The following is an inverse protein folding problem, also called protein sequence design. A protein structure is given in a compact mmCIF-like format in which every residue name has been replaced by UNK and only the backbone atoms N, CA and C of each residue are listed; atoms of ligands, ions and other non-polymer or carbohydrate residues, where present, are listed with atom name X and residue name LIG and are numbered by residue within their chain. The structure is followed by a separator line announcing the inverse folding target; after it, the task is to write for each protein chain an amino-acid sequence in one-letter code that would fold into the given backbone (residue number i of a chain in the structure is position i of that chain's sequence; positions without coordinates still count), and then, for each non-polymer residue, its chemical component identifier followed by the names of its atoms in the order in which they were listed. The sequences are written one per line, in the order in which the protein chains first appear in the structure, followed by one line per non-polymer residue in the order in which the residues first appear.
data_IF_100548589129
#
_entry.id   IF_100548589129
#
_cell.length_a   1.000
_cell.length_b   1.000
_cell.length_c   1.000
_cell.angle_alpha   90.00
_cell.angle_beta   90.00
_cell.angle_gamma   90.00
#
_symmetry.space_group_name_H-M   'P 1'
#
loop_
_entity.id
_entity.type
_entity.pdbx_description
1 polymer ?
#
# COMPACT_ATOMS: atom_id res chain seq x y z
N UNK A 1 -0.64 38.69 4.43
CA UNK A 1 -1.69 37.31 4.79
C UNK A 1 -1.59 36.04 3.50
N UNK A 2 -0.90 35.63 3.53
CA UNK A 2 -1.20 34.59 2.03
C UNK A 2 -2.72 33.89 2.49
N UNK A 3 -3.27 33.86 1.39
CA UNK A 3 -4.58 33.81 1.01
C UNK A 3 -4.94 32.28 1.63
N UNK A 4 -6.31 32.02 2.42
CA UNK A 4 -6.55 30.78 2.31
C UNK A 4 -6.17 29.34 1.77
N UNK A 5 -6.08 29.73 0.81
CA UNK A 5 -6.00 28.53 -0.55
C UNK A 5 -4.36 28.13 -0.63
N UNK A 6 -3.68 29.68 -0.71
CA UNK A 6 -2.50 29.23 -0.30
C UNK A 6 -1.78 28.13 0.78
N UNK A 7 -2.51 28.92 1.68
CA UNK A 7 -1.96 27.97 3.30
C UNK A 7 -2.33 26.52 2.68
N UNK A 8 -4.03 26.35 2.13
CA UNK A 8 -4.43 24.34 2.33
C UNK A 8 -3.08 24.32 0.91
N UNK A 9 -3.17 24.62 -0.02
CA UNK A 9 -2.08 24.18 -1.07
C UNK A 9 -0.94 23.64 -0.13
N UNK A 10 -0.26 24.54 0.53
CA UNK A 10 0.87 24.37 1.10
C UNK A 10 0.71 23.18 2.18
N UNK A 11 -0.11 23.03 2.95
CA UNK A 11 -0.37 22.48 3.88
C UNK A 11 -0.66 20.53 3.08
N UNK A 12 -1.27 20.84 1.80
CA UNK A 12 -1.26 19.55 0.87
C UNK A 12 -0.03 18.88 1.08
N UNK A 13 0.73 19.80 -0.38
CA UNK A 13 2.17 19.64 -0.73
C UNK A 13 3.23 18.60 0.42
N UNK A 14 2.86 19.75 1.26
CA UNK A 14 3.90 18.77 2.60
C UNK A 14 3.08 17.15 3.09
N UNK A 15 1.96 17.51 3.05
CA UNK A 15 1.21 15.88 3.40
C UNK A 15 1.60 14.67 2.41
N UNK A 16 1.47 15.34 1.01
CA UNK A 16 2.02 14.50 -0.04
C UNK A 16 3.03 14.10 -0.23
N UNK A 17 4.59 15.09 0.25
CA UNK A 17 5.61 15.09 -0.03
C UNK A 17 6.23 14.10 1.43
N UNK A 18 5.67 14.07 2.41
CA UNK A 18 5.83 13.27 2.94
C UNK A 18 5.31 11.99 3.21
N UNK A 19 4.02 11.53 2.28
CA UNK A 19 3.65 10.33 2.22
C UNK A 19 4.91 9.84 1.63
N UNK A 20 5.12 10.67 0.18
CA UNK A 20 6.24 9.99 -0.73
C UNK A 20 7.39 9.48 -0.36
N UNK A 21 7.91 10.57 0.94
CA UNK A 21 9.37 10.19 1.20
C UNK A 21 9.50 8.92 2.39
N UNK A 22 8.06 8.79 3.21
CA UNK A 22 8.65 7.67 4.17
C UNK A 22 8.06 6.53 3.46
N UNK A 23 7.01 6.64 2.06
CA UNK A 23 6.81 5.02 1.43
C UNK A 23 7.69 4.56 0.55
N UNK A 24 8.97 5.51 0.07
CA UNK A 24 10.15 5.09 -0.32
C UNK A 24 11.34 4.73 1.08
N UNK A 25 11.45 5.58 1.67
CA UNK A 25 12.35 5.45 2.72
C UNK A 25 11.51 3.67 3.84
N UNK A 26 10.37 3.41 3.19
CA UNK A 26 9.87 2.45 3.81
C UNK A 26 10.64 1.18 2.50
N UNK A 27 10.33 1.20 1.29
CA UNK A 27 11.04 0.44 0.63
C UNK A 27 11.93 0.14 0.48
N UNK A 28 12.70 1.36 0.39
CA UNK A 28 14.14 0.84 0.89
C UNK A 28 14.67 0.48 2.10
N UNK A 29 14.84 0.55 3.19
CA UNK A 29 14.67 0.01 4.06
C UNK A 29 14.27 -1.64 3.79
N UNK A 30 13.13 -1.89 3.76
CA UNK A 30 12.53 -3.06 3.45
C UNK A 30 13.68 -4.09 2.52
N UNK A 31 13.99 -3.34 1.14
CA UNK A 31 15.28 -3.67 0.47
C UNK A 31 16.78 -4.20 0.63
N UNK A 32 16.83 -3.28 2.01
CA UNK A 32 18.00 -2.93 2.57
C UNK A 32 18.25 -4.35 3.66
N UNK A 33 17.03 -4.30 3.84
CA UNK A 33 16.71 -5.71 4.86
C UNK A 33 16.90 -7.38 4.37
N UNK A 34 16.55 -7.17 3.32
CA UNK A 34 15.99 -8.42 2.22
C UNK A 34 17.38 -8.76 1.80
N UNK A 35 18.13 -7.63 1.24
CA UNK A 35 19.75 -7.99 0.96
C UNK A 35 20.68 -8.50 1.63
N UNK A 36 20.28 -8.17 3.32
CA UNK A 36 21.38 -8.31 4.34
C UNK A 36 21.05 -9.69 4.42
N UNK A 37 19.90 -10.06 4.77
CA UNK A 37 19.60 -11.09 5.06
C UNK A 37 19.24 -12.47 3.87
N UNK A 38 19.46 -12.24 2.87
CA UNK A 38 19.69 -13.28 2.17
C UNK A 38 20.80 -13.68 1.54
N UNK A 39 22.09 -13.02 2.70
CA UNK A 39 23.67 -13.57 1.94
C UNK A 39 23.89 -13.81 0.71
N UNK A 40 22.74 -13.05 -0.24
CA UNK A 40 23.64 -13.09 -1.96
C UNK A 40 24.55 -12.54 -1.86
N UNK A 41 25.46 -12.72 -2.68
CA UNK A 41 26.87 -11.94 -2.93
C UNK A 41 26.05 -11.19 -4.09
N UNK A 42 25.56 -10.00 -4.09
CA UNK A 42 25.60 -9.21 -5.57
C UNK A 42 27.13 -8.83 -6.01
N UNK A 43 27.30 -8.21 -7.24
CA UNK A 43 28.15 -7.01 -7.56
C UNK A 43 27.32 -5.85 -7.35
N UNK A 44 28.19 -4.99 -7.28
CA UNK A 44 27.55 -3.29 -7.64
C UNK A 44 26.69 -3.17 -8.30
N UNK A 45 26.48 -3.46 -9.93
CA UNK A 45 25.82 -3.11 -10.71
C UNK A 45 24.31 -4.39 -10.25
N UNK A 46 24.50 -5.37 -10.00
CA UNK A 46 23.37 -6.58 -9.74
C UNK A 46 22.84 -5.69 -8.69
N UNK A 47 23.21 -5.25 -7.68
CA UNK A 47 22.97 -4.51 -6.19
C UNK A 47 21.99 -3.31 -6.83
N UNK A 48 22.67 -2.32 -7.64
CA UNK A 48 22.23 -1.11 -7.86
C UNK A 48 20.63 -1.52 -8.99
N UNK A 49 20.88 -2.51 -9.81
CA UNK A 49 19.56 -3.30 -10.38
C UNK A 49 18.63 -3.71 -9.56
N UNK A 50 18.58 -4.61 -8.17
CA UNK A 50 18.05 -4.84 -7.56
C UNK A 50 17.48 -3.45 -7.16
N UNK A 51 17.63 -1.98 -6.61
CA UNK A 51 17.13 -1.46 -5.70
C UNK A 51 16.25 -0.71 -7.09
N UNK A 52 16.50 -0.89 -8.31
CA UNK A 52 15.39 -0.19 -9.28
C UNK A 52 14.14 -1.05 -9.58
N UNK A 53 14.71 -2.62 -9.03
CA UNK A 53 13.52 -3.69 -9.54
C UNK A 53 12.29 -3.63 -8.64
N UNK A 54 11.00 -2.97 -9.28
CA UNK A 54 9.87 -3.39 -8.54
C UNK A 54 9.23 -4.21 -7.52
N UNK A 55 10.41 -5.29 -7.13
CA UNK A 55 10.16 -6.02 -6.02
C UNK A 55 11.34 -5.86 -4.56
N UNK A 56 10.23 -6.81 -3.36
CA UNK A 56 11.19 -6.15 -2.21
C UNK A 56 11.85 -7.23 -2.04
N UNK A 57 11.96 -8.94 -2.24
CA UNK A 57 13.08 -9.62 -2.01
C UNK A 57 13.61 -9.84 -3.32
N UNK A 58 15.35 -9.61 -2.28
CA UNK A 58 16.65 -9.65 -2.85
C UNK A 58 16.58 -11.21 -3.29
N UNK A 59 16.13 -11.52 -4.66
CA UNK A 59 16.34 -13.00 -5.55
C UNK A 59 16.81 -12.78 -6.79
N UNK A 60 17.59 -11.71 -7.14
CA UNK A 60 17.91 -11.25 -8.85
C UNK A 60 18.01 -12.31 -9.68
N UNK A 61 18.74 -13.60 -9.06
CA UNK A 61 19.53 -14.59 -10.10
C UNK A 61 17.90 -15.64 -10.05
N UNK A 62 16.59 -15.43 -9.76
CA UNK A 62 15.46 -15.98 -9.77
C UNK A 62 14.61 -15.29 -11.29
N UNK A 63 14.80 -14.07 -11.37
CA UNK A 63 14.25 -13.40 -12.28
C UNK A 63 14.80 -13.49 -13.72
N UNK A 64 13.31 -13.27 -14.42
CA UNK A 64 13.57 -13.43 -16.09
C UNK A 64 13.24 -12.23 -16.54
N UNK A 65 14.45 -11.85 -17.69
CA UNK A 65 14.78 -10.45 -17.95
C UNK A 65 14.63 -10.46 -19.42
N UNK A 66 13.90 -9.07 -20.07
CA UNK A 66 13.81 -9.35 -21.38
C UNK A 66 14.82 -8.81 -22.07
N UNK A 67 14.94 -9.18 -23.47
CA UNK A 67 16.24 -8.70 -24.32
C UNK A 67 15.63 -7.41 -24.81
N UNK A 68 14.93 -6.89 -24.97
CA UNK A 68 14.85 -5.85 -25.59
C UNK A 68 13.31 -5.28 -24.67
N UNK A 69 13.17 -3.75 -24.18
CA UNK A 69 12.21 -2.62 -23.73
C UNK A 69 11.23 -2.21 -25.36
N UNK A 70 10.21 -2.38 -24.37
CA UNK A 70 9.04 -2.00 -25.36
C UNK A 70 8.63 -0.54 -24.76
N UNK A 71 9.32 0.37 -25.78
CA UNK A 71 9.04 2.03 -25.55
C UNK A 71 7.66 2.43 -25.24
N UNK A 72 7.11 1.70 -26.34
CA UNK A 72 5.33 1.81 -26.60
C UNK A 72 4.50 1.96 -25.17
N UNK A 73 5.10 0.43 -24.69
CA UNK A 73 4.48 0.31 -23.31
C UNK A 73 4.96 1.35 -22.45
N UNK A 74 6.04 1.71 -22.14
CA UNK A 74 6.25 2.88 -21.16
C UNK A 74 5.85 4.09 -21.37
N UNK A 75 5.69 4.53 -23.06
CA UNK A 75 4.87 5.78 -23.12
C UNK A 75 3.09 5.85 -22.46
N UNK A 76 2.60 4.00 -22.72
CA UNK A 76 1.52 4.20 -22.34
C UNK A 76 1.41 4.64 -20.83
N UNK A 77 2.01 3.81 -19.98
CA UNK A 77 2.19 3.74 -18.68
C UNK A 77 2.78 5.01 -18.11
N UNK A 78 3.37 5.55 -18.56
CA UNK A 78 3.55 7.61 -18.44
C UNK A 78 2.40 8.27 -18.45
N UNK A 79 1.66 8.28 -20.04
CA UNK A 79 0.60 8.64 -20.07
C UNK A 79 -0.78 8.88 -19.29
N UNK A 80 -0.66 7.61 -19.07
CA UNK A 80 -2.11 6.65 -18.09
C UNK A 80 -1.88 7.36 -16.36
N UNK A 81 -0.53 6.86 -16.13
CA UNK A 81 -0.32 7.25 -14.77
C UNK A 81 -0.32 8.67 -14.81
N UNK A 82 0.05 9.87 -15.28
CA UNK A 82 -0.48 11.07 -15.09
C UNK A 82 -1.80 11.41 -15.64
N UNK A 83 -2.53 10.65 -16.35
CA UNK A 83 -3.52 10.96 -16.38
C UNK A 83 -4.67 10.95 -14.94
N UNK A 84 -4.28 9.87 -14.61
CA UNK A 84 -4.91 9.12 -13.41
C UNK A 84 -4.36 10.53 -12.03
N UNK A 85 -3.15 10.67 -11.80
CA UNK A 85 -2.63 11.57 -11.00
C UNK A 85 -3.24 13.42 -11.38
N UNK A 86 -3.80 13.45 -12.19
CA UNK A 86 -4.41 14.33 -12.39
C UNK A 86 -5.81 14.63 -12.25
N UNK A 87 -6.14 13.33 -12.72
CA UNK A 87 -7.68 13.54 -12.23
C UNK A 87 -7.96 13.28 -10.63
N UNK A 88 -6.78 12.35 -9.59
CA UNK A 88 -7.03 12.47 -8.67
C UNK A 88 -6.70 13.87 -7.89
N UNK A 89 -6.18 14.54 -8.50
CA UNK A 89 -5.53 16.24 -8.09
C UNK A 89 -7.05 16.92 -8.01
N UNK A 90 -7.71 16.86 -9.50
CA UNK A 90 -9.08 18.04 -9.84
C UNK A 90 -9.76 16.72 -8.77
N UNK A 91 -10.70 15.65 -8.23
CA UNK A 91 -11.43 15.13 -7.35
C UNK A 91 -11.39 15.77 -5.92
N UNK A 92 -9.99 15.35 -5.85
CA UNK A 92 -9.78 16.05 -3.96
C UNK A 92 -9.80 17.00 -3.90
N UNK A 93 -9.38 17.58 -4.76
CA UNK A 93 -9.83 19.41 -4.65
C UNK A 93 -11.29 19.90 -4.64
N UNK A 94 -11.81 19.34 -5.55
CA UNK A 94 -13.19 19.79 -6.18
C UNK A 94 -14.76 19.21 -5.74
N UNK A 95 -13.93 17.56 -5.63
CA UNK A 95 -15.35 16.42 -5.07
C UNK A 95 -15.03 16.76 -3.16
N UNK A 96 -13.65 16.46 -3.09
CA UNK A 96 -13.60 16.00 -1.26
C UNK A 96 -13.42 17.58 -0.89
N UNK A 97 -12.61 18.23 -0.40
CA UNK A 97 -11.79 19.64 0.56
C UNK A 97 -13.16 20.54 0.50
N UNK A 98 -13.94 20.55 -0.15
CA UNK A 98 -15.11 21.59 0.28
C UNK A 98 -15.91 21.62 1.13
N UNK A 99 -16.33 20.31 1.42
CA UNK A 99 -17.04 19.81 2.08
C UNK A 99 -17.01 19.09 3.64
N UNK A 100 -15.48 18.38 3.46
CA UNK A 100 -15.61 17.28 4.59
C UNK A 100 -14.68 17.86 6.21
N UNK A 101 -15.41 18.69 6.27
CA UNK A 101 -14.31 19.36 7.95
C UNK A 101 -15.18 18.90 8.61
N UNK A 102 -16.71 19.89 8.38
CA UNK A 102 -17.80 20.35 9.31
C UNK A 102 -19.08 19.46 9.42
N UNK A 103 -18.67 18.11 8.95
CA UNK A 103 -19.86 17.07 9.02
C UNK A 103 -19.28 15.99 10.37
N UNK A 104 -20.86 15.64 11.19
CA UNK A 104 -20.76 14.57 11.94
C UNK A 104 -20.32 13.22 11.30
N UNK A 105 -19.73 12.19 11.98
CA UNK A 105 -19.63 10.88 11.83
C UNK A 105 -20.71 10.16 10.77
N UNK A 106 -21.86 10.32 11.07
CA UNK A 106 -22.79 9.11 10.50
C UNK A 106 -22.62 10.15 9.26
N UNK A 107 -22.62 11.13 8.68
CA UNK A 107 -23.30 11.80 7.62
C UNK A 107 -21.71 12.37 6.95
N UNK A 108 -20.42 12.10 7.47
CA UNK A 108 -19.43 11.90 6.67
C UNK A 108 -19.57 10.69 5.95
N UNK A 109 -19.49 9.36 7.02
CA UNK A 109 -19.49 8.04 6.28
C UNK A 109 -20.13 8.15 4.65
N UNK A 110 -22.14 8.27 4.85
CA UNK A 110 -22.75 8.16 4.26
C UNK A 110 -22.14 9.17 2.97
N UNK A 111 -21.64 10.37 3.18
CA UNK A 111 -21.50 11.40 2.22
C UNK A 111 -19.95 10.99 1.25
N UNK A 112 -18.87 10.29 1.98
CA UNK A 112 -17.83 10.39 1.75
C UNK A 112 -17.04 8.54 1.36
N UNK A 113 -17.58 7.53 2.09
CA UNK A 113 -17.05 6.20 1.82
C UNK A 113 -16.97 6.06 0.29
N UNK A 114 -17.97 6.15 -0.50
CA UNK A 114 -18.05 6.01 -2.01
C UNK A 114 -17.08 6.78 -2.63
N UNK A 115 -16.93 8.04 -2.36
CA UNK A 115 -15.94 9.14 -3.02
C UNK A 115 -14.26 8.51 -2.83
N UNK A 116 -14.27 8.43 -1.45
CA UNK A 116 -12.78 7.98 -1.50
C UNK A 116 -12.29 6.47 -1.06
N UNK A 117 -13.57 5.62 -1.35
CA UNK A 117 -13.09 4.36 -1.68
C UNK A 117 -12.74 4.00 -3.28
N UNK A 118 -13.44 4.96 -4.26
CA UNK A 118 -13.44 4.99 -5.60
C UNK A 118 -11.67 5.39 -5.84
N UNK A 119 -11.05 6.30 -4.99
CA UNK A 119 -10.01 7.10 -5.33
C UNK A 119 -9.27 5.92 -4.59
N UNK A 120 -9.15 4.84 -3.34
CA UNK A 120 -8.47 3.74 -3.04
C UNK A 120 -8.29 2.62 -4.09
N UNK A 121 -9.43 2.39 -4.94
CA UNK A 121 -8.99 1.52 -6.07
C UNK A 121 -8.73 2.00 -7.17
N UNK A 122 -8.43 3.39 -7.93
CA UNK A 122 -8.14 3.71 -9.12
C UNK A 122 -6.77 4.34 -8.64
N UNK A 123 -6.25 4.62 -6.80
CA UNK A 123 -4.67 4.82 -6.36
C UNK A 123 -4.43 2.71 -6.56
N UNK A 124 -4.99 1.75 -6.21
CA UNK A 124 -4.38 0.98 -6.21
C UNK A 124 -4.00 0.18 -7.72
N UNK A 125 -4.58 0.72 -8.65
CA UNK A 125 -4.71 0.31 -10.17
C UNK A 125 -3.29 1.45 -11.05
N UNK A 126 -3.47 2.49 -10.12
CA UNK A 126 -2.29 3.81 -10.49
C UNK A 126 -0.94 3.06 -10.44
N UNK A 127 -0.55 2.13 -8.39
CA UNK A 127 0.52 2.08 -8.14
C UNK A 127 0.75 0.85 -8.81
N UNK A 128 -0.06 -0.06 -8.94
CA UNK A 128 0.46 -1.75 -9.13
C UNK A 128 0.47 -1.94 -10.65
N UNK A 129 -0.54 -1.48 -11.52
CA UNK A 129 -0.37 -1.17 -12.95
C UNK A 129 0.42 -0.64 -13.93
N UNK A 130 0.28 0.80 -13.64
CA UNK A 130 0.85 1.70 -14.10
C UNK A 130 2.52 2.22 -13.58
N UNK A 131 2.62 2.33 -12.31
CA UNK A 131 3.93 2.97 -11.83
C UNK A 131 4.80 1.42 -11.27
N UNK A 132 4.47 0.60 -10.67
CA UNK A 132 5.37 -0.80 -10.94
C UNK A 132 5.78 -1.43 -12.57
N UNK A 133 4.02 -1.20 -13.33
CA UNK A 133 4.70 -1.85 -14.59
C UNK A 133 5.48 -1.26 -15.14
N UNK A 134 5.47 0.38 -15.07
CA UNK A 134 6.61 1.04 -16.20
C UNK A 134 8.00 0.85 -14.84
N UNK A 135 8.52 0.52 -13.66
CA UNK A 135 9.29 0.31 -13.45
C UNK A 135 9.73 -1.32 -13.75
N UNK A 136 9.06 -2.56 -14.18
CA UNK A 136 9.23 -3.86 -14.88
C UNK A 136 9.81 -3.55 -15.88
N UNK A 137 9.05 -2.83 -16.70
CA UNK A 137 9.27 -2.13 -18.00
C UNK A 137 11.00 -1.92 -18.30
N UNK A 138 11.31 -0.78 -17.43
CA UNK A 138 12.39 0.28 -17.90
C UNK A 138 13.20 -1.15 -17.14
N UNK A 139 13.25 -1.71 -15.95
CA UNK A 139 14.22 -3.32 -15.41
C UNK A 139 14.13 -4.28 -16.14
N UNK A 140 13.10 -4.38 -17.29
CA UNK A 140 13.48 -5.32 -18.34
C UNK A 140 12.78 -6.91 -17.67
N UNK A 141 11.89 -6.85 -16.14
CA UNK A 141 11.94 -7.96 -15.82
C UNK A 141 10.47 -8.47 -15.93
N UNK A 142 9.99 -10.04 -16.06
CA UNK A 142 8.91 -10.38 -16.78
C UNK A 142 7.69 -10.82 -15.29
N UNK A 143 8.91 -11.89 -14.71
CA UNK A 143 7.72 -12.61 -13.51
C UNK A 143 7.38 -12.17 -12.78
N UNK A 144 7.05 -10.85 -12.16
CA UNK A 144 6.60 -9.92 -11.41
C UNK A 144 5.03 -10.12 -11.46
N UNK A 145 4.51 -10.28 -10.55
CA UNK A 145 3.25 -10.53 -10.34
C UNK A 145 2.86 -9.21 -8.87
N UNK A 146 2.17 -8.55 -9.30
CA UNK A 146 2.47 -7.32 -8.01
C UNK A 146 0.68 -7.13 -7.08
N UNK A 147 -0.30 -8.07 -7.56
CA UNK A 147 -1.36 -8.06 -7.19
C UNK A 147 -2.42 -9.24 -7.45
N UNK A 148 -3.42 -9.60 -7.01
CA UNK A 148 -4.24 -10.91 -7.19
C UNK A 148 -5.77 -10.22 -7.28
N UNK A 149 -6.56 -11.12 -7.48
CA UNK A 149 -8.16 -10.65 -7.69
C UNK A 149 -8.94 -10.66 -6.24
N UNK A 150 -8.07 -9.38 -5.49
CA UNK A 150 -8.38 -9.19 -4.13
C UNK A 150 -9.80 -8.76 -3.99
N UNK A 151 -10.38 -8.03 -4.72
CA UNK A 151 -12.12 -7.90 -4.82
C UNK A 151 -12.84 -9.21 -4.64
N UNK A 152 -12.14 -9.89 -4.57
CA UNK A 152 -12.69 -11.32 -5.26
C UNK A 152 -12.18 -12.11 -3.65
N UNK A 153 -11.51 -11.64 -2.90
CA UNK A 153 -11.22 -12.47 -1.47
C UNK A 153 -12.62 -12.99 -0.77
N UNK A 154 -12.21 -14.34 -0.04
CA UNK A 154 -13.00 -14.84 0.34
C UNK A 154 -12.55 -14.65 2.31
N UNK A 155 -11.87 -14.00 2.91
CA UNK A 155 -11.29 -13.70 4.29
C UNK A 155 -10.08 -12.67 3.84
N UNK A 156 -10.17 -12.17 5.33
CA UNK A 156 -8.65 -11.07 5.71
C UNK A 156 -7.48 -11.58 5.10
N UNK A 157 -7.41 -12.82 5.34
CA UNK A 157 -5.57 -13.40 5.10
C UNK A 157 -5.62 -13.76 3.81
N UNK A 158 -6.74 -13.80 2.73
CA UNK A 158 -6.98 -14.10 1.16
C UNK A 158 -6.36 -12.66 1.04
N UNK A 159 -7.91 -11.32 1.18
CA UNK A 159 -7.18 -9.96 0.82
C UNK A 159 -6.02 -9.64 1.14
N UNK A 160 -5.20 -10.03 2.34
CA UNK A 160 -4.07 -9.18 2.45
C UNK A 160 -2.86 -10.02 1.56
N UNK A 161 -3.03 -11.50 1.15
CA UNK A 161 -1.96 -11.96 0.35
C UNK A 161 -2.20 -11.37 -1.33
N UNK A 162 -3.25 -10.69 -1.90
CA UNK A 162 -3.68 -10.56 -3.09
C UNK A 162 -3.46 -8.94 -3.23
N UNK A 163 -3.90 -8.62 -2.05
CA UNK A 163 -3.76 -7.03 -2.71
C UNK A 163 -2.17 -6.21 -2.67
N UNK A 164 -1.44 -6.53 -1.89
CA UNK A 164 0.23 -6.61 -2.14
C UNK A 164 0.90 -7.81 -1.97
N UNK A 165 1.50 -8.39 -3.06
CA UNK A 165 2.08 -9.42 -3.28
C UNK A 165 3.58 -9.33 -3.11
N UNK A 166 4.00 -8.15 -3.32
CA UNK A 166 5.43 -7.38 -2.92
C UNK A 166 5.59 -8.24 -1.71
N UNK A 167 4.81 -6.95 -0.64
CA UNK A 167 4.77 -6.83 0.70
C UNK A 167 4.52 -8.09 1.25
N UNK A 168 3.42 -8.91 0.82
CA UNK A 168 3.07 -9.68 1.61
C UNK A 168 4.23 -10.85 1.83
N UNK A 169 4.62 -11.54 0.22
CA UNK A 169 5.85 -12.45 0.00
C UNK A 169 7.13 -11.07 1.00
N UNK A 170 7.59 -10.25 1.10
CA UNK A 170 8.87 -10.04 2.12
C UNK A 170 8.20 -10.72 3.33
N UNK A 171 7.28 -10.06 3.68
CA UNK A 171 6.73 -10.38 5.29
C UNK A 171 6.83 -12.01 5.85
N UNK A 172 6.47 -12.38 4.77
CA UNK A 172 6.60 -13.94 4.68
C UNK A 172 7.86 -14.62 4.95
N UNK A 173 8.40 -14.15 3.51
CA UNK A 173 10.12 -14.83 3.60
C UNK A 173 11.35 -13.85 4.68
N UNK A 174 10.88 -13.13 4.63
CA UNK A 174 11.99 -12.79 5.86
C UNK A 174 11.49 -12.23 7.21
N UNK A 175 10.41 -12.20 7.63
CA UNK A 175 9.77 -12.27 8.74
C UNK A 175 9.23 -13.48 9.24
N UNK A 176 7.57 -14.48 8.89
CA UNK A 176 7.45 -15.10 9.26
C UNK A 176 7.97 -16.17 9.70
N UNK A 177 8.22 -17.18 7.73
CA UNK A 177 9.32 -18.08 7.89
C UNK A 177 10.46 -18.10 8.88
N UNK A 178 11.48 -17.27 8.86
CA UNK A 178 12.60 -17.10 10.01
C UNK A 178 11.99 -17.02 11.32
N UNK A 179 11.19 -16.58 11.45
CA UNK A 179 10.19 -16.96 12.94
C UNK A 179 9.68 -18.36 13.51
N UNK A 180 9.38 -18.53 12.07
CA UNK A 180 8.55 -20.12 12.45
C UNK A 180 9.38 -21.33 12.77
N UNK A 181 10.43 -21.36 12.74
CA UNK A 181 11.65 -22.04 12.25
C UNK A 181 11.27 -23.91 12.08
N UNK A 182 10.11 -24.39 11.96
CA UNK A 182 9.55 -25.48 11.51
C UNK A 182 8.08 -25.66 11.71
N UNK A 183 7.50 -24.65 10.91
CA UNK A 183 5.84 -25.07 10.58
C UNK A 183 5.33 -24.21 10.96
N UNK A 184 3.90 -24.33 11.33
CA UNK A 184 2.45 -23.32 11.64
C UNK A 184 3.35 -22.50 13.45
N UNK A 185 3.76 -21.17 13.21
CA UNK A 185 3.85 -20.79 14.33
C UNK A 185 3.27 -19.21 14.55
N UNK A 186 1.84 -19.30 15.56
CA UNK A 186 1.26 -18.64 16.17
C UNK A 186 1.92 -17.01 16.28
N UNK A 187 3.09 -17.78 17.14
CA UNK A 187 3.65 -16.42 17.71
C UNK A 187 4.46 -15.70 16.47
N UNK A 188 4.86 -16.23 15.84
CA UNK A 188 5.32 -15.85 14.43
C UNK A 188 4.39 -14.91 13.34
N UNK A 189 3.43 -15.55 13.57
CA UNK A 189 1.94 -14.94 12.60
C UNK A 189 1.90 -13.40 13.66
N UNK A 190 1.40 -13.56 14.37
CA UNK A 190 1.52 -12.51 15.30
C UNK A 190 2.32 -11.34 14.71
N UNK A 191 3.48 -11.62 15.34
CA UNK A 191 4.80 -10.41 15.31
C UNK A 191 4.64 -10.17 13.86
N UNK A 192 4.76 -10.57 13.05
CA UNK A 192 4.80 -10.30 11.31
C UNK A 192 3.34 -9.35 10.98
N UNK A 193 2.18 -9.74 11.49
CA UNK A 193 1.44 -8.73 11.69
C UNK A 193 1.22 -7.46 12.53
N UNK A 194 1.56 -7.37 13.53
CA UNK A 194 2.46 -6.36 14.57
C UNK A 194 3.04 -5.29 14.18
N UNK A 195 4.14 -5.65 13.14
CA UNK A 195 5.15 -5.05 12.47
C UNK A 195 4.64 -4.43 11.35
N UNK A 196 3.52 -5.33 10.60
CA UNK A 196 2.75 -4.10 9.24
C UNK A 196 1.85 -2.93 10.10
N UNK A 197 1.49 -3.76 11.06
CA UNK A 197 0.52 -2.24 11.80
C UNK A 197 1.13 -1.27 12.24
N UNK A 198 2.09 -1.11 12.84
CA UNK A 198 3.12 -0.72 13.39
C UNK A 198 3.61 0.08 12.38
N UNK A 199 4.61 -0.33 10.93
CA UNK A 199 4.63 0.04 9.95
C UNK A 199 3.83 0.69 9.71
N UNK A 200 2.34 1.12 9.13
CA UNK A 200 1.42 1.31 8.23
C UNK A 200 0.89 3.03 9.85
N UNK A 201 0.87 2.16 10.84
CA UNK A 201 0.59 3.40 11.86
C UNK A 201 2.34 4.63 12.08
N UNK A 202 3.16 4.10 11.93
CA UNK A 202 4.18 5.10 11.66
C UNK A 202 4.12 5.96 10.40
N UNK A 203 3.62 5.65 9.48
CA UNK A 203 3.52 6.52 7.72
C UNK A 203 2.13 7.10 7.88
N UNK A 204 1.33 6.62 8.70
CA UNK A 204 -0.12 8.03 8.88
C UNK A 204 0.94 8.71 10.33
N UNK A 205 1.41 8.34 11.16
CA UNK A 205 1.89 9.26 12.25
C UNK A 205 3.16 10.58 11.66
N UNK A 206 3.67 9.60 10.90
CA UNK A 206 4.73 11.16 10.17
C UNK A 206 4.07 11.71 8.76
N UNK A 207 3.14 11.47 8.04
CA UNK A 207 2.11 12.06 7.15
C UNK A 207 1.66 12.68 7.78
N UNK A 208 0.77 12.78 8.70
CA UNK A 208 -0.20 13.67 9.93
C UNK A 208 0.18 14.57 10.36
N UNK A 209 1.18 14.29 11.23
CA UNK A 209 2.18 14.82 12.34
C UNK A 209 1.38 14.88 13.47
N UNK A 210 0.31 13.30 13.72
CA UNK A 210 -0.24 13.22 14.94
C UNK A 210 0.11 12.00 15.47
N UNK A 211 -0.24 10.98 16.25
CA UNK A 211 -0.13 10.47 16.88
C UNK A 211 -1.70 9.74 17.89
N UNK A 212 -2.45 8.26 16.79
CA UNK A 212 -3.85 8.36 17.31
C UNK A 212 -3.73 6.55 17.53
N UNK A 213 -3.09 5.74 16.65
CA UNK A 213 -3.40 4.02 17.17
C UNK A 213 -4.45 3.53 16.01
N UNK A 214 -5.21 4.67 15.66
CA UNK A 214 -6.43 4.11 15.22
C UNK A 214 -6.48 2.62 14.16
N UNK A 215 -4.84 2.60 13.55
CA UNK A 215 -4.81 1.91 12.06
C UNK A 215 -4.34 0.72 12.90
N UNK A 216 -3.12 1.14 13.98
CA UNK A 216 -2.58 0.01 14.39
C UNK A 216 -3.95 -1.64 15.14
N UNK A 217 -5.00 -0.36 16.03
CA UNK A 217 -6.36 -0.99 16.48
C UNK A 217 -6.95 -1.93 15.48
N UNK A 218 -7.53 -1.26 14.75
CA UNK A 218 -8.13 -1.91 13.43
C UNK A 218 -7.43 -3.06 12.74
N UNK A 219 -5.94 -2.84 12.74
CA UNK A 219 -5.40 -4.26 12.14
C UNK A 219 -4.97 -5.49 13.11
N UNK A 220 -4.81 -5.06 14.27
CA UNK A 220 -4.80 -5.92 15.23
C UNK A 220 -6.01 -6.57 15.29
N UNK A 221 -7.40 -6.13 15.42
CA UNK A 221 -8.73 -6.27 15.24
C UNK A 221 -8.76 -7.52 14.03
N UNK A 222 -8.38 -6.94 12.69
CA UNK A 222 -8.57 -7.80 11.37
C UNK A 222 -7.82 -8.92 11.83
N UNK A 223 -6.45 -9.39 12.59
CA UNK A 223 -5.68 -10.52 12.54
C UNK A 223 -6.64 -10.96 13.74
N UNK A 224 -7.06 -10.92 14.86
CA UNK A 224 -7.90 -11.66 15.44
C UNK A 224 -9.35 -12.44 14.88
N UNK A 225 -9.77 -11.81 14.02
CA UNK A 225 -10.70 -12.09 13.63
C UNK A 225 -10.40 -13.48 12.28
N UNK A 226 -9.09 -13.32 11.82
CA UNK A 226 -8.35 -14.39 10.97
C UNK A 226 -8.98 -15.88 11.11
N UNK A 227 -8.30 -16.71 11.90
CA UNK A 227 -8.70 -17.87 12.72
C UNK A 227 -10.07 -17.89 12.44
N UNK A 228 -11.07 -16.87 13.18
CA UNK A 228 -12.79 -17.34 13.28
C UNK A 228 -13.24 -17.14 11.97
N UNK A 229 -13.05 -17.01 10.66
CA UNK A 229 -13.27 -16.62 9.50
C UNK A 229 -13.61 -18.17 8.72
N UNK A 230 -13.25 -19.10 9.40
CA UNK A 230 -13.46 -20.69 9.08
C UNK A 230 -14.93 -20.88 9.54
N UNK A 231 -15.03 -20.52 10.69
CA UNK A 231 -16.81 -20.48 11.37
C UNK A 231 -17.27 -19.49 11.11
N UNK A 232 -17.05 -18.41 10.82
CA UNK A 232 -17.88 -17.09 10.39
C UNK A 232 -17.42 -16.33 8.99
N UNK A 233 -17.96 -17.16 7.58
CA UNK A 233 -17.61 -16.72 6.78
C UNK A 233 -18.01 -15.60 6.16
N UNK A 234 -17.33 -14.10 6.02
CA UNK A 234 -17.19 -13.19 5.55
C UNK A 234 -17.36 -13.21 4.00
N UNK A 235 -18.96 -12.76 3.43
CA UNK A 235 -19.20 -13.07 2.27
C UNK A 235 -17.85 -11.48 1.35
N UNK A 236 -17.61 -12.14 0.27
CA UNK A 236 -17.00 -10.99 -0.50
C UNK A 236 -17.23 -9.74 -0.72
N UNK A 237 -18.72 -9.49 -0.76
CA UNK A 237 -18.98 -8.37 -1.10
C UNK A 237 -18.78 -7.33 0.73
N UNK A 238 -18.80 -8.21 1.81
CA UNK A 238 -18.75 -7.40 3.52
C UNK A 238 -17.20 -7.04 2.91
N UNK A 239 -16.44 -7.48 2.61
CA UNK A 239 -14.83 -7.64 2.83
C UNK A 239 -14.48 -6.57 1.76
N UNK A 240 -15.53 -6.54 0.66
CA UNK A 240 -15.09 -5.22 -0.31
C UNK A 240 -15.97 -4.44 0.02
N UNK A 241 -16.98 -3.87 1.11
CA UNK A 241 -17.49 -2.76 1.30
C UNK A 241 -16.67 -1.81 2.67
N UNK A 242 -16.02 -2.91 3.38
CA UNK A 242 -14.84 -2.89 4.25
C UNK A 242 -13.77 -2.14 3.69
N UNK A 243 -13.19 -2.59 2.47
CA UNK A 243 -12.75 -1.48 1.69
C UNK A 243 -12.98 0.02 1.25
N UNK A 244 -14.48 0.09 0.95
CA UNK A 244 -14.62 1.33 0.64
C UNK A 244 -14.86 2.22 2.15
N UNK A 245 -15.58 1.71 2.65
CA UNK A 245 -16.16 1.96 4.07
C UNK A 245 -15.11 2.54 5.44
N UNK A 246 -14.46 1.56 5.81
CA UNK A 246 -13.30 1.49 6.29
C UNK A 246 -12.27 2.85 6.39
N UNK A 247 -12.03 2.78 4.83
CA UNK A 247 -11.00 3.75 4.56
C UNK A 247 -11.49 5.50 5.21
N UNK A 248 -13.04 5.33 5.14
CA UNK A 248 -13.24 7.11 5.21
C UNK A 248 -13.56 7.20 6.91
N UNK A 249 -14.28 5.49 8.05
CA UNK A 249 -13.69 5.92 8.86
C UNK A 249 -12.52 6.51 9.36
N UNK A 250 -11.63 5.48 8.44
CA UNK A 250 -10.26 5.82 9.57
C UNK A 250 -10.16 7.57 9.16
N UNK A 251 -10.06 8.17 7.96
CA UNK A 251 -9.71 9.54 7.70
C UNK A 251 -10.74 10.45 8.82
N UNK A 252 -11.63 9.68 8.82
CA UNK A 252 -12.49 10.80 9.92
C UNK A 252 -11.99 10.57 11.20
N UNK A 253 -11.58 9.25 11.86
CA UNK A 253 -11.14 9.28 13.50
C UNK A 253 -9.44 10.43 13.30
N UNK A 254 -8.60 10.14 12.03
CA UNK A 254 -7.29 10.46 12.31
C UNK A 254 -7.48 12.42 12.01
N UNK A 255 -8.53 12.96 11.55
CA UNK A 255 -8.86 14.02 11.26
C UNK A 255 -9.70 15.33 12.06
N UNK A 256 -10.74 14.53 12.71
CA UNK A 256 -11.55 15.05 13.35
C UNK A 256 -10.96 15.33 15.15
N UNK A 257 -10.60 13.87 15.34
CA UNK A 257 -9.96 14.07 16.28
C UNK A 257 -8.37 14.18 16.84
#
# INVERSE_FOLDING_TARGET
MLSPLIISAFIQTTITEGIFATSIACIFSMKMYSYIISNEKLNLIQYNLYLWLPCLICQPNQMIFKKKTNFIQIIKYIINSSVIILWDLYYIMYEIQPNYIHEGLAKFIINYSFRLGILIVINHYLIFDYILGLFMEITKVENLVFYEDWWNADGFGTLNRKWNKQVHNFLKINIYQRLSKNGKNMKALIITYLITALLHEYCINVTLKTVRFYFLIFSCAQFILIPYQKYIPFPRYILFSLVLFGNSLMIYLYTHY
#
